data_IF_013243782819
#
_entry.id   IF_013243782819
#
_cell.length_a   1.000
_cell.length_b   1.000
_cell.length_c   1.000
_cell.angle_alpha   90.00
_cell.angle_beta   90.00
_cell.angle_gamma   90.00
#
_symmetry.space_group_name_H-M   'P 1'
#
loop_
_entity.id
_entity.type
_entity.pdbx_description
1 polymer ?
#
# COMPACT_ATOMS: atom_id res chain seq x y z
N UNK A 1 19.05 -12.79 28.89
CA UNK A 1 17.95 -12.86 29.29
C UNK A 1 17.39 -12.66 27.94
N UNK A 2 16.43 -13.78 27.66
CA UNK A 2 16.04 -14.23 26.62
C UNK A 2 14.61 -13.29 26.58
N UNK A 3 14.36 -12.68 25.44
CA UNK A 3 13.23 -12.09 25.52
C UNK A 3 12.21 -12.69 23.60
N UNK A 4 11.65 -13.65 23.65
CA UNK A 4 11.34 -14.14 22.02
C UNK A 4 10.49 -12.77 21.74
N UNK A 5 10.95 -12.90 20.17
CA UNK A 5 10.01 -12.60 19.00
C UNK A 5 8.87 -13.21 18.83
N UNK A 6 7.91 -12.59 19.20
CA UNK A 6 6.31 -13.31 18.72
C UNK A 6 6.40 -13.23 17.72
N UNK A 7 6.70 -13.77 16.37
CA UNK A 7 6.27 -14.14 14.91
C UNK A 7 4.62 -14.66 15.17
N UNK A 8 4.20 -13.50 14.73
CA UNK A 8 2.60 -14.03 15.28
C UNK A 8 2.21 -14.83 13.94
N UNK A 9 3.01 -15.94 13.73
CA UNK A 9 2.54 -17.11 12.42
C UNK A 9 2.19 -18.07 13.64
N UNK A 10 0.65 -18.09 13.54
CA UNK A 10 -0.09 -19.37 14.45
C UNK A 10 0.65 -20.38 14.18
N UNK A 11 0.83 -21.22 15.56
CA UNK A 11 1.15 -22.60 15.01
C UNK A 11 0.42 -23.62 14.84
N UNK A 12 0.52 -24.23 13.19
CA UNK A 12 -0.56 -25.44 12.52
C UNK A 12 -0.67 -25.13 11.51
N UNK A 13 -0.97 -25.67 10.83
CA UNK A 13 -1.48 -25.58 9.34
C UNK A 13 -2.39 -24.11 9.04
N UNK A 14 -2.56 -23.83 7.87
CA UNK A 14 -3.06 -22.45 7.86
C UNK A 14 -4.39 -22.74 8.13
N UNK A 15 -4.46 -21.79 8.99
CA UNK A 15 -6.09 -21.42 9.93
C UNK A 15 -7.21 -21.33 8.73
N UNK A 16 -8.21 -21.30 9.36
CA UNK A 16 -9.61 -21.27 8.99
C UNK A 16 -9.83 -19.77 8.37
N UNK A 17 -9.83 -19.11 8.90
CA UNK A 17 -9.56 -17.73 8.82
C UNK A 17 -8.51 -17.44 7.75
N UNK A 18 -6.88 -17.66 8.01
CA UNK A 18 -6.16 -17.39 7.36
C UNK A 18 -6.61 -17.76 5.98
N UNK A 19 -7.16 -19.18 5.38
CA UNK A 19 -7.43 -19.73 4.47
C UNK A 19 -8.97 -19.09 3.96
N UNK A 20 -9.97 -18.17 4.49
CA UNK A 20 -10.94 -17.58 4.15
C UNK A 20 -10.26 -16.05 3.37
N UNK A 21 -9.16 -15.59 4.12
CA UNK A 21 -9.09 -14.19 4.04
C UNK A 21 -7.88 -14.58 2.58
N UNK A 22 -6.80 -15.62 2.16
CA UNK A 22 -6.35 -15.65 1.17
C UNK A 22 -7.26 -15.87 -0.29
N UNK A 23 -8.64 -16.47 0.05
CA UNK A 23 -9.51 -16.81 -0.82
C UNK A 23 -9.98 -15.47 -1.27
N UNK A 24 -10.56 -14.60 -0.55
CA UNK A 24 -10.80 -12.91 -0.35
C UNK A 24 -9.68 -12.24 -1.34
N UNK A 25 -8.45 -12.21 -1.13
CA UNK A 25 -6.97 -11.54 -1.47
C UNK A 25 -7.14 -12.15 -2.88
N UNK A 26 -7.67 -13.49 -3.32
CA UNK A 26 -7.60 -13.91 -4.59
C UNK A 26 -8.57 -13.36 -5.26
N UNK A 27 -9.64 -13.21 -4.79
CA UNK A 27 -11.05 -12.43 -5.48
C UNK A 27 -10.88 -11.16 -5.78
N UNK A 28 -9.92 -10.04 -5.06
CA UNK A 28 -9.50 -8.67 -4.79
C UNK A 28 -8.84 -8.79 -5.98
N UNK A 29 -7.61 -9.35 -6.05
CA UNK A 29 -6.86 -9.87 -7.38
C UNK A 29 -7.48 -9.64 -8.84
N UNK A 30 -8.20 -10.49 -9.27
CA UNK A 30 -8.79 -11.44 -10.07
C UNK A 30 -9.84 -11.00 -10.87
N UNK A 31 -11.01 -10.02 -9.59
CA UNK A 31 -11.95 -9.30 -9.06
C UNK A 31 -13.32 -10.78 -9.19
N UNK A 32 -13.37 -11.86 -10.30
CA UNK A 32 -14.34 -12.78 -10.30
C UNK A 32 -13.25 -14.27 -10.94
N UNK A 33 -13.50 -14.82 -10.09
CA UNK A 33 -12.78 -16.80 -10.66
C UNK A 33 -13.94 -17.82 -9.87
N UNK A 34 -13.56 -18.91 -10.99
CA UNK A 34 -14.04 -20.42 -10.48
C UNK A 34 -13.08 -20.83 -8.98
N UNK A 35 -13.85 -21.58 -8.81
CA UNK A 35 -13.20 -22.59 -7.25
C UNK A 35 -11.64 -22.93 -7.65
N UNK A 36 -11.62 -23.42 -9.16
CA UNK A 36 -10.31 -24.45 -9.40
C UNK A 36 -9.28 -23.02 -9.36
N UNK A 37 -9.27 -22.21 -9.71
CA UNK A 37 -8.34 -20.76 -9.92
C UNK A 37 -8.36 -20.25 -8.44
N UNK A 38 -9.40 -20.20 -7.72
CA UNK A 38 -9.12 -19.78 -6.47
C UNK A 38 -8.58 -20.58 -5.22
N UNK A 39 -8.57 -22.09 -5.97
CA UNK A 39 -8.04 -23.01 -4.89
C UNK A 39 -6.14 -22.72 -5.08
N UNK A 40 -6.46 -22.61 -6.33
CA UNK A 40 -4.41 -23.08 -6.77
C UNK A 40 -4.00 -21.47 -6.17
N UNK A 41 -4.46 -20.45 -6.64
CA UNK A 41 -3.73 -19.14 -6.25
C UNK A 41 -4.47 -18.83 -4.59
N UNK A 42 -5.07 -19.17 -4.01
CA UNK A 42 -4.58 -19.30 -2.64
C UNK A 42 -4.30 -20.60 -1.86
N UNK A 43 -3.62 -21.84 -2.46
CA UNK A 43 -2.78 -22.53 -2.12
C UNK A 43 -3.62 -23.71 -1.21
N UNK A 44 -5.28 -23.90 -0.68
CA UNK A 44 -6.07 -24.33 -0.57
C UNK A 44 -6.58 -25.83 -1.46
N UNK A 45 -6.82 -27.21 -0.89
CA UNK A 45 -7.91 -28.19 -1.30
C UNK A 45 -8.53 -27.70 -1.72
N UNK A 46 -9.31 -28.11 -3.32
CA UNK A 46 -10.47 -27.70 -3.70
C UNK A 46 -11.70 -28.00 -2.59
N UNK A 47 -11.82 -28.76 -2.12
CA UNK A 47 -12.90 -28.99 -0.80
C UNK A 47 -13.07 -28.63 0.34
N UNK A 48 -11.58 -27.58 0.82
CA UNK A 48 -11.92 -26.42 1.34
C UNK A 48 -11.97 -25.43 1.15
N UNK A 49 -11.41 -25.07 -0.19
CA UNK A 49 -11.83 -23.69 -0.82
C UNK A 49 -13.02 -23.44 -1.21
N UNK A 50 -13.77 -24.54 -1.39
CA UNK A 50 -15.39 -24.67 -1.56
C UNK A 50 -16.35 -24.40 -0.69
N UNK A 51 -15.78 -25.09 0.56
CA UNK A 51 -16.38 -25.09 2.31
C UNK A 51 -16.43 -23.70 2.46
N UNK A 52 -15.20 -22.86 2.29
CA UNK A 52 -14.90 -21.66 2.98
C UNK A 52 -15.72 -19.95 2.17
N UNK A 53 -15.39 -20.48 0.77
CA UNK A 53 -16.40 -19.85 -0.04
C UNK A 53 -17.93 -19.73 0.05
N UNK A 54 -18.55 -21.16 0.41
CA UNK A 54 -19.76 -21.05 0.35
C UNK A 54 -20.70 -20.27 1.62
N UNK A 55 -19.35 -20.63 3.00
CA UNK A 55 -19.64 -19.81 4.25
C UNK A 55 -19.53 -17.99 3.92
N UNK A 56 -18.52 -17.67 3.40
CA UNK A 56 -18.07 -16.41 3.02
C UNK A 56 -19.12 -15.92 1.97
N UNK A 57 -20.09 -16.26 1.22
CA UNK A 57 -21.12 -16.13 0.36
C UNK A 57 -22.36 -15.94 1.46
N UNK A 58 -22.85 -17.03 2.14
CA UNK A 58 -23.92 -17.26 3.12
C UNK A 58 -23.49 -15.79 4.13
N UNK A 59 -22.19 -15.06 4.45
CA UNK A 59 -21.81 -14.26 5.38
C UNK A 59 -21.83 -13.02 4.44
N UNK A 60 -22.27 -13.23 2.84
CA UNK A 60 -22.04 -11.68 2.01
C UNK A 60 -20.91 -11.16 2.06
N UNK A 61 -19.74 -12.04 2.17
CA UNK A 61 -18.51 -11.74 1.98
C UNK A 61 -17.63 -11.65 0.57
N UNK A 62 -18.31 -12.83 0.07
CA UNK A 62 -18.33 -13.29 -1.12
C UNK A 62 -19.61 -13.01 -1.61
N UNK A 63 -19.95 -13.50 -3.20
CA UNK A 63 -21.28 -13.62 -3.76
C UNK A 63 -20.70 -14.37 -5.01
N UNK A 64 -21.70 -15.36 -5.08
CA UNK A 64 -21.93 -16.62 -6.41
C UNK A 64 -22.87 -15.91 -7.48
N UNK A 65 -21.72 -15.75 -8.69
CA UNK A 65 -22.46 -15.56 -10.07
C UNK A 65 -22.52 -16.76 -10.76
N UNK A 66 -23.28 -17.02 -11.20
CA UNK A 66 -23.38 -19.12 -11.69
C UNK A 66 -22.12 -19.87 -11.29
N UNK A 67 -21.68 -20.35 -11.79
CA UNK A 67 -20.51 -20.60 -11.47
C UNK A 67 -19.12 -20.33 -11.03
N UNK A 68 -18.82 -18.93 -10.85
CA UNK A 68 -18.04 -18.24 -10.14
C UNK A 68 -18.01 -17.22 -8.82
N UNK A 69 -16.88 -17.29 -8.40
CA UNK A 69 -17.28 -15.98 -7.18
C UNK A 69 -16.79 -14.82 -7.11
N UNK A 70 -17.31 -13.98 -6.76
CA UNK A 70 -16.56 -12.20 -6.87
C UNK A 70 -16.93 -11.76 -5.18
N UNK A 71 -16.14 -10.90 -4.60
CA UNK A 71 -16.06 -10.16 -3.75
C UNK A 71 -17.21 -9.53 -3.64
N UNK A 72 -18.18 -9.44 -2.37
CA UNK A 72 -19.23 -9.27 -1.62
C UNK A 72 -19.76 -7.94 -0.82
N UNK A 73 -20.85 -7.38 -0.99
CA UNK A 73 -20.92 -6.06 -0.92
C UNK A 73 -20.89 -5.77 0.57
N UNK A 74 -20.68 -6.88 1.69
CA UNK A 74 -20.04 -6.78 3.15
C UNK A 74 -18.52 -6.13 3.08
N UNK A 75 -17.53 -6.36 2.11
CA UNK A 75 -16.86 -6.23 2.47
C UNK A 75 -16.75 -4.89 2.18
N UNK A 76 -17.63 -3.89 1.50
CA UNK A 76 -17.64 -2.76 1.12
C UNK A 76 -17.84 -1.77 2.78
N UNK A 77 -19.06 -2.54 3.22
CA UNK A 77 -20.00 -2.07 4.39
C UNK A 77 -19.11 -2.38 5.40
N UNK A 78 -17.48 -3.37 5.41
CA UNK A 78 -16.98 -3.49 6.81
C UNK A 78 -15.93 -2.60 6.38
N UNK A 79 -15.05 -2.24 4.80
CA UNK A 79 -13.91 -1.40 4.49
C UNK A 79 -13.82 0.18 4.98
N UNK A 80 -15.60 0.86 4.51
CA UNK A 80 -15.33 1.91 4.47
C UNK A 80 -15.37 2.37 5.65
N UNK A 81 -15.29 1.70 7.48
CA UNK A 81 -15.35 2.37 8.85
C UNK A 81 -13.70 2.68 8.72
N UNK A 82 -12.65 1.96 8.08
CA UNK A 82 -11.11 1.96 8.29
C UNK A 82 -11.29 3.48 7.37
N UNK A 83 -10.53 4.60 7.81
CA UNK A 83 -9.95 5.47 7.41
C UNK A 83 -8.54 5.74 7.94
N UNK A 84 -7.65 6.80 7.34
CA UNK A 84 -6.33 6.89 8.37
C UNK A 84 -6.89 8.38 8.88
N UNK A 85 -5.65 8.89 10.22
CA UNK A 85 -6.29 9.71 10.83
C UNK A 85 -7.13 11.33 10.68
N UNK A 86 -8.20 11.36 10.86
CA UNK A 86 -8.93 13.07 10.36
C UNK A 86 -8.14 14.03 10.53
N UNK A 87 -7.34 14.06 10.94
CA UNK A 87 -6.21 15.10 11.69
C UNK A 87 -5.33 14.99 10.44
N UNK A 88 -4.79 14.07 9.71
CA UNK A 88 -3.85 13.80 9.06
C UNK A 88 -4.82 14.12 7.04
N UNK A 89 -6.10 13.26 7.01
CA UNK A 89 -6.81 13.57 6.06
C UNK A 89 -6.76 15.31 5.83
N UNK A 90 -7.02 16.39 7.00
CA UNK A 90 -7.37 17.56 6.84
C UNK A 90 -5.84 17.97 6.56
N UNK A 91 -4.76 17.98 6.91
CA UNK A 91 -3.48 18.54 6.92
C UNK A 91 -2.88 18.13 5.21
N UNK A 92 -2.99 16.75 4.73
CA UNK A 92 -2.24 16.97 3.13
C UNK A 92 -3.03 17.45 2.45
N UNK A 93 -4.65 17.95 2.30
CA UNK A 93 -5.49 18.35 1.50
C UNK A 93 -4.99 19.59 0.79
N UNK A 94 -4.56 20.35 1.29
CA UNK A 94 -4.06 21.97 0.42
C UNK A 94 -2.84 21.09 0.03
N UNK A 95 -2.10 20.61 0.92
CA UNK A 95 -0.75 20.78 -0.16
C UNK A 95 -0.48 19.58 -1.07
N UNK A 96 -0.97 18.63 -1.26
CA UNK A 96 -1.41 17.84 -2.23
C UNK A 96 -1.47 18.49 -3.66
N UNK A 97 -3.16 19.05 -3.03
CA UNK A 97 -3.67 20.04 -4.59
C UNK A 97 -2.42 20.45 -5.22
N UNK A 98 -1.94 21.53 -4.26
CA UNK A 98 -1.01 22.50 -4.42
C UNK A 98 0.08 22.06 -5.25
N UNK A 99 0.70 20.94 -4.96
CA UNK A 99 1.77 19.72 -5.78
C UNK A 99 1.23 19.60 -7.23
N UNK A 100 0.05 19.25 -7.44
CA UNK A 100 -0.58 19.00 -8.28
C UNK A 100 -0.89 19.90 -9.28
N UNK A 101 -1.33 20.73 -8.92
CA UNK A 101 -1.04 22.21 -9.52
C UNK A 101 -0.10 23.14 -9.75
N UNK A 102 1.03 22.76 -9.39
CA UNK A 102 2.45 22.68 -9.53
C UNK A 102 3.37 21.72 -11.09
N UNK A 103 3.04 21.01 -10.51
CA UNK A 103 3.91 19.68 -11.40
C UNK A 103 3.20 19.39 -12.34
N UNK A 104 1.57 19.11 -12.12
CA UNK A 104 0.78 18.51 -13.36
C UNK A 104 0.57 17.00 -12.79
N UNK A 105 1.82 16.46 -11.51
CA UNK A 105 2.04 14.98 -11.22
C UNK A 105 1.13 14.39 -10.45
N UNK A 106 0.42 13.48 -10.13
CA UNK A 106 -0.34 12.98 -9.58
C UNK A 106 0.46 12.62 -8.11
N UNK A 107 -0.30 12.75 -6.52
CA UNK A 107 0.27 12.49 -5.75
C UNK A 107 -0.23 11.58 -4.74
N UNK A 108 0.33 10.39 -4.42
CA UNK A 108 -0.35 9.12 -3.58
C UNK A 108 0.21 9.39 -2.26
N UNK A 109 -0.99 9.32 -0.66
CA UNK A 109 -0.52 9.11 0.24
C UNK A 109 -0.55 7.61 0.33
N UNK A 110 0.14 7.20 1.68
CA UNK A 110 0.65 5.42 1.67
C UNK A 110 0.86 5.64 3.43
N UNK A 111 0.26 4.67 3.56
CA UNK A 111 0.52 4.17 5.63
C UNK A 111 1.59 2.59 4.99
N UNK A 112 2.10 2.78 6.45
CA UNK A 112 2.26 1.78 7.08
C UNK A 112 1.25 1.07 7.91
N UNK A 113 0.88 -0.22 7.37
CA UNK A 113 0.19 -1.24 8.18
C UNK A 113 0.00 -2.22 8.45
N UNK A 114 0.05 -3.07 9.68
CA UNK A 114 0.82 -4.67 9.85
C UNK A 114 1.97 -5.42 8.31
N UNK A 115 2.88 -4.37 8.56
CA UNK A 115 3.98 -4.71 7.80
C UNK A 115 3.63 -4.32 6.08
N UNK A 116 2.42 -3.81 5.51
CA UNK A 116 2.07 -3.59 4.18
C UNK A 116 1.83 -2.18 3.98
N UNK A 117 2.28 -1.88 3.01
CA UNK A 117 2.16 -0.37 2.27
C UNK A 117 0.59 -0.15 1.83
N UNK A 118 -0.19 0.74 2.55
CA UNK A 118 -1.45 1.22 2.14
C UNK A 118 -1.75 2.26 1.58
N UNK A 119 -2.24 2.46 0.10
CA UNK A 119 -2.61 3.28 0.06
C UNK A 119 -3.65 4.22 0.55
N UNK A 120 -3.66 5.32 0.72
CA UNK A 120 -4.92 5.66 2.08
C UNK A 120 -5.82 7.29 1.20
N UNK A 121 -4.79 7.47 -0.05
CA UNK A 121 -5.39 8.68 -0.62
C UNK A 121 -4.33 9.02 -1.67
N UNK A 122 -4.89 10.63 -2.27
CA UNK A 122 -4.05 11.25 -2.87
C UNK A 122 -4.70 12.27 -4.31
N UNK A 123 -3.84 13.06 -4.90
CA UNK A 123 -4.68 14.02 -5.73
C UNK A 123 -4.03 13.17 -7.07
N UNK A 124 -5.27 13.44 -7.93
CA UNK A 124 -5.20 12.86 -9.40
C UNK A 124 -3.83 13.93 -10.17
N UNK A 125 -3.19 13.77 -10.86
CA UNK A 125 -2.62 14.36 -11.73
C UNK A 125 -3.04 14.41 -12.73
N UNK A 126 -2.26 15.16 -14.04
CA UNK A 126 -3.13 15.41 -15.62
C UNK A 126 -3.00 14.17 -15.90
N UNK A 127 -2.43 12.90 -16.17
CA UNK A 127 -2.23 11.71 -16.79
C UNK A 127 -2.95 10.93 -15.62
N UNK A 128 -4.03 10.32 -16.84
CA UNK A 128 -4.87 9.98 -15.58
C UNK A 128 -5.00 8.41 -15.46
N UNK A 129 -3.79 7.88 -15.60
CA UNK A 129 -2.83 6.22 -15.68
C UNK A 129 -2.27 6.12 -14.19
N UNK A 130 -1.89 7.40 -13.69
CA UNK A 130 -1.30 7.54 -12.34
C UNK A 130 -2.19 8.41 -10.99
N UNK A 131 -3.32 8.19 -11.42
CA UNK A 131 -4.88 8.11 -10.38
C UNK A 131 -4.41 7.58 -9.02
N UNK A 132 -4.21 8.21 -8.12
CA UNK A 132 -3.98 7.23 -6.57
C UNK A 132 -5.25 6.08 -6.59
N UNK A 133 -4.30 4.92 -6.04
CA UNK A 133 -5.37 3.72 -5.42
C UNK A 133 -6.19 4.32 -4.95
N UNK A 134 -7.46 3.36 -4.88
CA UNK A 134 -8.49 3.30 -3.87
C UNK A 134 -7.89 3.14 -2.41
N UNK A 135 -8.48 3.77 -1.56
CA UNK A 135 -8.00 3.47 -0.23
C UNK A 135 -8.34 1.99 0.60
N UNK A 136 -7.49 1.79 1.00
CA UNK A 136 -7.15 0.36 1.30
C UNK A 136 -6.19 -0.35 -0.13
N UNK A 137 -6.07 -0.26 -0.65
CA UNK A 137 -4.94 -0.77 -1.72
C UNK A 137 -4.02 -1.06 -1.20
N UNK A 138 -2.95 -2.19 -1.44
CA UNK A 138 -1.96 -2.61 -1.15
C UNK A 138 -0.61 -1.99 -2.15
N UNK A 139 0.43 -1.00 -1.60
CA UNK A 139 0.95 -1.23 -2.76
C UNK A 139 2.81 -1.64 -2.92
N UNK A 140 2.89 -2.62 -3.52
CA UNK A 140 3.73 -3.31 -3.48
C UNK A 140 5.96 -2.92 -3.06
N UNK A 141 6.12 -3.92 -2.51
CA UNK A 141 7.89 -3.98 -2.79
C UNK A 141 7.73 -3.85 -4.30
N UNK A 142 9.48 -3.28 -4.51
CA UNK A 142 10.61 -2.30 -4.25
C UNK A 142 9.67 -1.13 -4.78
N UNK A 143 8.71 -0.19 -4.40
CA UNK A 143 8.20 0.80 -5.21
C UNK A 143 8.72 1.87 -4.50
N UNK A 144 9.15 3.26 -4.85
CA UNK A 144 9.47 4.51 -3.86
C UNK A 144 8.95 4.48 -2.52
N UNK A 145 7.68 4.39 -2.39
CA UNK A 145 7.08 4.70 -1.42
C UNK A 145 6.90 3.57 -0.08
N UNK A 146 7.23 2.38 -0.59
CA UNK A 146 7.75 1.22 -0.04
C UNK A 146 8.65 1.15 1.05
N UNK A 147 10.13 1.77 -0.08
CA UNK A 147 11.01 2.00 0.51
C UNK A 147 11.43 2.96 1.55
N UNK A 148 10.76 4.26 1.27
CA UNK A 148 10.67 5.05 1.98
C UNK A 148 9.86 4.42 3.73
N UNK A 149 8.59 3.94 3.71
CA UNK A 149 8.04 3.48 4.94
C UNK A 149 9.36 2.40 5.61
N UNK A 150 9.54 1.40 4.69
CA UNK A 150 10.35 0.10 5.61
C UNK A 150 11.36 0.80 6.08
N UNK A 151 12.40 1.60 5.88
CA UNK A 151 13.54 3.05 6.34
C UNK A 151 12.79 3.82 7.57
N UNK A 152 11.84 3.93 7.83
CA UNK A 152 11.43 5.39 8.30
C UNK A 152 10.75 4.37 9.21
N UNK A 153 9.63 3.79 9.06
CA UNK A 153 9.23 2.88 10.48
C UNK A 153 10.11 2.06 11.50
N UNK A 154 9.43 1.69 12.12
CA UNK A 154 9.72 0.51 13.04
C UNK A 154 9.47 -0.54 13.20
N UNK A 155 8.07 -0.48 12.46
CA UNK A 155 7.14 -1.57 12.16
C UNK A 155 7.76 -2.96 10.93
N UNK A 156 8.41 -1.90 10.07
CA UNK A 156 8.79 -2.43 8.57
C UNK A 156 9.79 -3.62 8.91
N UNK A 157 9.60 -4.47 9.87
CA UNK A 157 9.92 -5.99 10.03
C UNK A 157 9.73 -6.73 8.98
N UNK A 158 10.98 -6.97 7.99
CA UNK A 158 10.44 -8.29 6.87
C UNK A 158 9.90 -7.79 5.70
N UNK A 159 10.05 -6.80 5.00
CA UNK A 159 9.60 -5.76 3.87
C UNK A 159 10.86 -5.73 3.15
N UNK A 160 12.05 -5.81 3.59
CA UNK A 160 13.27 -5.49 2.82
C UNK A 160 14.28 -7.01 2.31
N UNK A 161 14.28 -7.43 1.54
CA UNK A 161 15.81 -8.68 1.38
C UNK A 161 16.65 -7.79 1.48
N UNK A 162 17.24 -8.47 2.32
CA UNK A 162 18.85 -7.35 2.38
C UNK A 162 19.42 -7.84 1.34
N UNK A 163 19.79 -6.37 0.04
CA UNK A 163 20.34 -6.77 -0.77
C UNK A 163 21.52 -5.59 -0.85
N UNK A 164 22.79 -5.94 -1.53
CA UNK A 164 23.69 -4.30 -1.61
C UNK A 164 22.98 -3.40 -1.99
N UNK A 165 21.62 -3.49 -3.35
CA UNK A 165 21.37 -2.40 -3.73
C UNK A 165 20.48 -1.38 -2.59
N UNK A 166 19.67 -2.44 -1.95
CA UNK A 166 19.08 -1.99 -0.81
C UNK A 166 19.76 -1.61 0.22
N UNK A 167 20.92 -2.22 0.40
CA UNK A 167 21.64 -0.73 1.70
C UNK A 167 21.97 0.03 1.42
N UNK A 168 22.53 0.84 0.00
CA UNK A 168 22.53 1.80 -0.57
C UNK A 168 21.38 2.81 -0.69
N UNK A 169 20.18 2.10 -1.26
CA UNK A 169 18.69 2.67 -0.77
C UNK A 169 18.55 3.27 0.53
N UNK A 170 18.68 2.77 1.35
CA UNK A 170 18.54 2.65 2.49
C UNK A 170 19.14 3.78 3.18
N UNK A 171 20.67 3.93 2.77
CA UNK A 171 21.37 4.93 3.24
C UNK A 171 20.82 6.23 2.72
N UNK A 172 21.32 6.44 1.25
CA UNK A 172 20.12 7.73 0.61
C UNK A 172 19.29 8.01 1.36
N UNK A 173 17.83 7.10 1.84
CA UNK A 173 16.93 7.61 2.22
C UNK A 173 16.83 8.08 3.97
N UNK A 174 18.04 7.11 4.69
CA UNK A 174 18.18 7.74 5.71
C UNK A 174 19.02 9.36 5.69
N UNK A 175 20.02 9.68 4.69
CA UNK A 175 20.53 10.88 4.44
C UNK A 175 19.65 12.05 4.12
N UNK A 176 18.65 11.68 3.07
CA UNK A 176 18.00 12.92 1.79
C UNK A 176 16.48 12.64 2.37
N UNK A 177 15.80 11.58 2.98
CA UNK A 177 14.46 11.59 3.10
C UNK A 177 13.83 11.07 1.95
N UNK A 178 14.78 10.82 0.81
CA UNK A 178 13.73 10.70 -0.70
C UNK A 178 14.24 9.63 -0.73
N UNK A 179 13.28 8.45 -1.75
CA UNK A 179 13.79 7.11 -2.14
C UNK A 179 13.12 7.32 -3.65
N UNK A 180 14.00 6.61 -4.77
CA UNK A 180 13.57 6.71 -6.28
C UNK A 180 12.99 4.78 -6.26
N UNK A 181 12.23 4.82 -7.70
CA UNK A 181 12.18 3.76 -8.28
C UNK A 181 12.07 4.33 -9.59
N UNK A 182 13.20 3.71 -10.55
CA UNK A 182 13.47 3.71 -11.61
C UNK A 182 12.77 2.36 -12.39
N UNK A 183 11.64 2.49 -12.65
CA UNK A 183 11.44 1.32 -13.30
C UNK A 183 11.58 -0.14 -12.55
N UNK A 184 11.70 -0.15 -11.55
CA UNK A 184 11.71 -1.49 -10.58
C UNK A 184 10.67 -2.33 -10.29
N UNK A 185 9.57 -1.60 -10.66
CA UNK A 185 7.86 -2.17 -10.44
C UNK A 185 7.51 -2.66 -11.72
N UNK A 186 7.43 -1.59 -12.14
CA UNK A 186 6.67 -1.34 -13.92
C UNK A 186 7.38 -1.03 -14.75
N UNK A 187 7.75 -1.57 -16.11
CA UNK A 187 8.98 -0.75 -16.98
C UNK A 187 7.95 0.41 -17.26
N UNK A 188 8.53 1.76 -18.00
CA UNK A 188 8.03 2.88 -18.60
C UNK A 188 7.43 3.57 -17.12
N UNK A 189 7.43 3.10 -15.93
CA UNK A 189 6.73 3.83 -14.45
C UNK A 189 8.27 4.36 -13.74
N UNK A 190 8.37 5.86 -13.43
CA UNK A 190 9.02 6.11 -12.29
C UNK A 190 8.80 6.53 -11.17
N UNK A 191 8.81 6.64 -10.39
CA UNK A 191 8.46 7.23 -9.25
C UNK A 191 9.77 7.57 -7.55
N UNK A 192 9.46 8.59 -6.95
CA UNK A 192 9.99 9.55 -6.35
C UNK A 192 9.35 9.25 -4.86
N UNK A 193 9.66 9.73 -3.83
CA UNK A 193 8.58 9.51 -2.37
C UNK A 193 9.36 10.01 -1.46
N UNK A 194 8.92 10.73 -0.24
CA UNK A 194 9.70 11.57 0.97
C UNK A 194 8.31 10.66 2.05
N UNK A 195 9.14 10.82 3.60
CA UNK A 195 7.97 10.53 4.44
C UNK A 195 7.93 12.15 4.80
N UNK A 196 6.36 11.60 5.54
CA UNK A 196 5.64 12.74 5.91
C UNK A 196 6.29 12.22 7.64
N UNK A 197 6.86 12.96 8.11
CA UNK A 197 7.43 13.38 9.59
C UNK A 197 6.22 14.03 10.72
N UNK A 198 5.94 14.31 11.73
CA UNK A 198 5.53 14.98 12.70
C UNK A 198 6.95 15.69 13.09
N UNK A 199 6.41 17.02 13.83
CA UNK A 199 7.65 17.55 13.88
C UNK A 199 8.58 17.39 15.46
N UNK A 200 8.04 15.88 16.05
CA UNK A 200 9.42 14.90 16.93
C UNK A 200 9.94 14.35 15.59
N UNK A 201 9.85 14.07 14.37
CA UNK A 201 10.66 13.48 13.65
C UNK A 201 10.05 11.88 13.47
N UNK A 202 8.72 11.83 14.12
CA UNK A 202 8.33 10.35 14.17
C UNK A 202 7.24 10.36 12.66
N UNK A 203 7.66 8.85 12.40
CA UNK A 203 6.68 8.92 10.41
C UNK A 203 5.46 8.69 10.64
N UNK A 204 4.33 9.72 10.01
CA UNK A 204 3.05 9.64 10.37
C UNK A 204 2.76 9.09 9.07
N UNK A 205 3.56 9.28 7.76
CA UNK A 205 3.00 8.83 6.34
C UNK A 205 3.79 9.12 5.58
N UNK A 206 3.78 8.62 4.24
CA UNK A 206 4.79 8.57 3.50
C UNK A 206 3.99 9.26 1.76
N UNK A 207 4.82 9.69 1.16
CA UNK A 207 4.24 10.59 -0.20
C UNK A 207 4.50 10.08 -1.11
N UNK A 208 3.77 9.89 -2.18
CA UNK A 208 5.06 9.51 -3.49
C UNK A 208 3.95 10.06 -4.60
N UNK A 209 5.15 10.19 -5.65
CA UNK A 209 4.69 10.89 -7.34
C UNK A 209 5.37 9.96 -8.39
N UNK A 210 4.13 9.07 -8.98
CA UNK A 210 4.20 8.41 -10.53
C UNK A 210 4.08 9.09 -11.31
N UNK A 211 5.19 9.03 -12.35
CA UNK A 211 5.45 9.60 -13.47
C UNK A 211 5.56 8.73 -14.62
N UNK A 212 5.89 9.07 -15.41
CA UNK A 212 6.56 8.17 -17.18
C UNK A 212 7.92 8.71 -16.95
N UNK A 213 8.38 7.17 -17.04
CA UNK A 213 9.99 7.18 -16.99
C UNK A 213 10.95 8.20 -17.40
N UNK A 214 10.41 9.15 -19.25
CA UNK A 214 10.85 9.93 -19.63
C UNK A 214 11.14 11.08 -18.80
N UNK A 215 10.12 11.37 -17.72
CA UNK A 215 10.01 12.68 -16.83
C UNK A 215 11.37 12.46 -15.57
N UNK A 216 11.61 13.98 -15.78
CA UNK A 216 12.97 13.89 -14.58
C UNK A 216 12.71 14.08 -13.55
N UNK A 217 13.08 13.26 -12.44
CA UNK A 217 12.40 13.39 -10.66
C UNK A 217 13.21 14.20 -10.46
N UNK A 218 13.73 14.85 -10.43
CA UNK A 218 14.97 15.90 -9.57
C UNK A 218 13.73 17.15 -9.39
N UNK A 219 13.12 17.71 -10.23
CA UNK A 219 12.21 18.94 -9.65
C UNK A 219 10.90 18.23 -9.32
N UNK A 220 10.74 17.17 -9.25
CA UNK A 220 9.37 16.33 -8.81
C UNK A 220 9.72 15.82 -7.00
N UNK A 221 11.43 15.67 -7.14
CA UNK A 221 11.66 15.42 -5.75
C UNK A 221 11.80 16.72 -5.11
N UNK A 222 12.00 17.75 -5.27
CA UNK A 222 12.54 18.86 -4.56
C UNK A 222 10.45 19.71 -4.58
N UNK A 223 9.80 19.34 -5.11
CA UNK A 223 8.46 19.76 -4.76
C UNK A 223 7.49 19.00 -3.84
N UNK A 224 7.76 17.53 -3.56
CA UNK A 224 7.33 16.37 -3.09
C UNK A 224 7.80 16.83 -1.40
N UNK A 225 9.38 16.97 -1.64
CA UNK A 225 10.00 17.23 0.00
C UNK A 225 9.32 18.38 0.46
N UNK A 226 9.28 19.82 -0.72
CA UNK A 226 8.30 20.47 -0.10
C UNK A 226 6.73 20.83 0.28
N UNK A 227 6.07 19.52 -0.40
CA UNK A 227 5.01 18.79 -0.06
C UNK A 227 4.61 18.31 1.56
N UNK A 228 5.53 17.48 1.89
CA UNK A 228 5.98 16.70 2.85
C UNK A 228 5.88 18.05 3.89
N UNK A 229 6.86 18.87 4.00
CA UNK A 229 6.97 19.78 5.15
C UNK A 229 5.62 20.82 5.43
N UNK A 230 4.88 21.23 4.43
CA UNK A 230 3.98 21.66 4.60
C UNK A 230 2.78 20.66 4.93
N UNK A 231 2.87 19.68 4.84
CA UNK A 231 1.87 18.68 5.79
C UNK A 231 2.35 18.74 7.39
N UNK A 232 3.62 18.49 7.23
CA UNK A 232 3.90 18.59 8.70
C UNK A 232 3.56 19.88 9.53
N UNK A 233 3.81 20.75 8.89
CA UNK A 233 3.18 21.87 9.42
C UNK A 233 1.61 22.37 9.46
N UNK A 234 0.89 21.42 8.60
CA UNK A 234 -0.48 21.73 9.28
C UNK A 234 -0.94 20.51 10.15
N UNK A 235 -0.43 19.73 10.62
CA UNK A 235 -0.77 18.38 11.80
C UNK A 235 -1.37 19.17 12.45
N UNK A 236 -0.85 20.54 13.01
CA UNK A 236 -1.11 20.80 14.35
C UNK A 236 -1.88 22.43 13.28
#
# INVERSE_FOLDING_TARGET
>A
MNGGEADARLPGGRGVLEGAFALLDSLERVREAGLTRLADDSGLPKATAYRLLEQLTVLGAAEKVGARYRIGPRMRRLGHTWRPDPVLEQAVRAPMRNFVRTTGAAVWLCLLSAGQTIAVGGAPGRVPYFSPPHPGAVVGWPTAVAKVLAVCSREASGLALESPRWRRDAASIREAGIAFDREENTPGVSCVATPVLDRGGTLIAAICSPVEAVRPLADLAQNLVRTSKAVTAALH
#
